data_IF_596698733672
#
_entry.id   IF_596698733672
#
_cell.length_a   1.000
_cell.length_b   1.000
_cell.length_c   1.000
_cell.angle_alpha   90.00
_cell.angle_beta   90.00
_cell.angle_gamma   90.00
#
_symmetry.space_group_name_H-M   'P 1'
#
loop_
_entity.id
_entity.type
_entity.pdbx_description
1 polymer ?
#
# COMPACT_ATOMS: atom_id res chain seq x y z
N UNK A 1 37.55 -17.35 52.68
CA UNK A 1 36.15 -16.67 52.62
C UNK A 1 36.52 -15.42 51.49
N UNK A 2 35.80 -15.04 50.52
CA UNK A 2 36.07 -14.89 49.20
C UNK A 2 35.92 -13.59 49.12
N UNK A 3 36.54 -13.11 48.01
CA UNK A 3 36.71 -11.88 46.99
C UNK A 3 35.42 -10.88 47.35
N UNK A 4 36.26 -9.48 46.83
CA UNK A 4 35.61 -8.20 46.32
C UNK A 4 36.38 -8.17 45.31
N UNK A 5 35.58 -7.98 43.86
CA UNK A 5 35.68 -6.78 42.79
C UNK A 5 34.84 -7.25 41.83
N UNK A 6 34.22 -6.36 41.47
CA UNK A 6 33.89 -6.20 39.88
C UNK A 6 32.27 -6.63 39.52
N UNK A 7 31.13 -6.14 39.94
CA UNK A 7 29.86 -5.09 39.26
C UNK A 7 30.45 -4.67 37.70
N UNK A 8 30.30 -5.35 36.78
CA UNK A 8 30.31 -4.94 35.66
C UNK A 8 28.88 -3.67 35.58
N UNK A 9 29.60 -2.39 35.96
CA UNK A 9 28.32 -1.71 35.39
C UNK A 9 28.19 -1.32 33.71
N UNK A 10 27.24 -2.50 33.36
CA UNK A 10 26.44 -2.29 31.95
C UNK A 10 26.32 -0.79 32.03
N UNK A 11 26.16 -0.16 31.24
CA UNK A 11 25.94 1.20 30.77
C UNK A 11 24.41 0.95 30.62
N UNK A 12 23.40 2.20 31.04
CA UNK A 12 22.42 2.30 30.55
C UNK A 12 22.50 2.36 29.35
N UNK A 13 22.65 1.90 28.43
CA UNK A 13 22.40 2.40 26.98
C UNK A 13 20.14 2.83 26.79
N UNK A 14 20.28 4.15 27.04
CA UNK A 14 19.14 5.10 27.19
C UNK A 14 19.16 4.70 25.23
N UNK A 15 18.60 3.68 24.80
CA UNK A 15 17.88 3.61 23.40
C UNK A 15 16.88 4.96 23.75
N UNK A 16 16.87 5.82 23.00
CA UNK A 16 15.29 6.83 22.23
C UNK A 16 14.85 5.83 21.42
N UNK A 17 14.04 5.22 22.47
CA UNK A 17 12.78 4.58 21.71
C UNK A 17 13.05 5.69 20.79
N UNK A 18 12.63 4.90 19.50
CA UNK A 18 12.03 5.49 18.50
C UNK A 18 10.92 6.03 18.69
N UNK A 19 10.42 7.86 18.84
CA UNK A 19 9.40 8.25 19.11
C UNK A 19 8.30 7.79 18.17
N UNK A 20 7.15 6.71 18.58
CA UNK A 20 6.27 6.55 18.21
C UNK A 20 5.16 7.53 18.65
N UNK A 21 5.36 9.10 17.99
CA UNK A 21 4.45 10.19 17.60
C UNK A 21 3.49 9.38 16.74
N UNK A 22 2.47 9.07 17.65
CA UNK A 22 1.38 8.57 16.50
C UNK A 22 1.33 9.82 16.02
N UNK A 23 1.30 9.07 14.54
CA UNK A 23 0.84 9.64 13.70
C UNK A 23 -0.38 9.12 13.16
N UNK A 24 -1.79 10.07 13.81
CA UNK A 24 -2.96 9.87 14.13
C UNK A 24 -3.43 10.57 12.84
N UNK A 25 -3.82 10.11 12.07
CA UNK A 25 -4.56 10.40 10.35
C UNK A 25 -5.87 10.56 11.11
N UNK A 26 -6.99 11.65 10.87
CA UNK A 26 -7.98 11.47 11.26
C UNK A 26 -8.43 10.76 10.43
N UNK A 27 -9.83 9.85 11.01
CA UNK A 27 -10.38 8.83 9.81
C UNK A 27 -9.59 7.41 9.63
N UNK A 28 -8.28 7.11 9.89
CA UNK A 28 -7.10 6.22 9.73
C UNK A 28 -6.89 5.16 10.73
N UNK A 29 -7.29 4.03 11.34
CA UNK A 29 -6.54 3.37 12.48
C UNK A 29 -5.19 3.11 11.97
N UNK A 30 -4.74 3.76 12.19
CA UNK A 30 -2.94 3.77 11.32
C UNK A 30 -2.14 2.28 12.18
N UNK A 31 -2.30 2.77 13.86
CA UNK A 31 -1.74 1.51 14.28
C UNK A 31 -2.06 0.23 13.64
N UNK A 32 -3.22 -0.47 14.18
CA UNK A 32 -3.75 -1.89 13.51
C UNK A 32 -3.35 -2.04 11.86
N UNK A 33 -3.57 -0.99 11.07
CA UNK A 33 -2.52 -0.62 9.79
C UNK A 33 -1.60 -1.28 9.39
N UNK A 34 -0.82 -0.73 10.20
CA UNK A 34 0.69 -0.74 10.22
C UNK A 34 1.24 -2.16 10.45
N UNK A 35 0.72 -3.41 11.84
CA UNK A 35 0.85 -4.09 12.30
C UNK A 35 0.02 -5.54 11.38
N UNK A 36 -0.85 -4.79 10.91
CA UNK A 36 -1.85 -6.00 9.66
C UNK A 36 -0.23 -5.93 8.99
N UNK A 37 -0.10 -4.41 8.34
CA UNK A 37 0.58 -4.61 7.36
C UNK A 37 1.84 -5.21 6.90
N UNK A 38 2.84 -4.78 8.34
CA UNK A 38 4.21 -5.36 8.34
C UNK A 38 5.18 -4.36 7.80
N UNK A 39 4.80 -3.27 7.56
CA UNK A 39 4.88 -2.16 6.92
C UNK A 39 5.99 -1.05 7.93
N UNK A 40 7.18 -0.45 7.51
CA UNK A 40 7.63 0.76 7.92
C UNK A 40 6.27 1.86 8.08
N UNK A 41 7.08 2.98 8.79
CA UNK A 41 6.04 4.36 9.02
C UNK A 41 5.79 5.29 7.77
N UNK A 42 7.12 5.01 7.02
CA UNK A 42 7.57 5.65 5.82
C UNK A 42 6.83 5.03 4.51
N UNK A 43 7.25 3.52 4.20
CA UNK A 43 6.03 2.69 3.11
C UNK A 43 4.35 2.90 3.17
N UNK A 44 4.29 3.04 4.78
CA UNK A 44 2.71 3.36 5.04
C UNK A 44 2.36 4.73 4.15
N UNK A 45 2.74 5.75 4.36
CA UNK A 45 3.16 7.19 3.93
C UNK A 45 2.65 7.08 2.43
N UNK A 46 3.21 5.93 1.80
CA UNK A 46 3.65 6.24 0.35
C UNK A 46 2.38 5.58 0.28
N UNK A 47 1.97 4.18 0.98
CA UNK A 47 0.70 3.81 0.35
C UNK A 47 -0.72 4.98 0.56
N UNK A 48 -0.65 5.35 1.44
CA UNK A 48 -1.76 6.64 1.51
C UNK A 48 -2.05 7.47 0.70
N UNK A 49 -0.27 8.40 -0.08
CA UNK A 49 -0.37 8.64 -1.14
C UNK A 49 -0.83 8.23 -2.36
N UNK A 50 -0.39 6.86 -2.62
CA UNK A 50 -1.04 5.94 -3.67
C UNK A 50 -2.41 6.34 -3.95
N UNK A 51 -3.10 5.58 -2.16
CA UNK A 51 -4.51 5.53 -2.40
C UNK A 51 -4.76 7.14 -2.83
N UNK A 52 -4.65 7.84 -2.32
CA UNK A 52 -5.60 9.47 -2.84
C UNK A 52 -5.59 9.95 -4.06
N UNK A 53 -4.21 9.21 -4.57
CA UNK A 53 -3.74 9.62 -6.40
C UNK A 53 -4.72 8.91 -7.32
N UNK A 54 -4.76 7.23 -6.74
CA UNK A 54 -5.19 6.31 -7.21
C UNK A 54 -6.88 6.55 -6.91
N UNK A 55 -7.76 7.26 -6.51
CA UNK A 55 -8.96 7.51 -6.07
C UNK A 55 -9.30 9.00 -6.11
N UNK A 56 -8.78 10.09 -6.87
CA UNK A 56 -8.96 11.21 -6.86
C UNK A 56 -10.29 11.52 -7.77
N UNK A 57 -10.47 10.56 -8.89
CA UNK A 57 -11.50 10.78 -10.01
C UNK A 57 -12.56 9.83 -9.30
N UNK A 58 -12.57 8.81 -8.39
CA UNK A 58 -13.76 8.01 -7.74
C UNK A 58 -14.53 8.70 -6.97
N UNK A 59 -14.86 9.74 -6.40
CA UNK A 59 -16.11 10.13 -5.93
C UNK A 59 -16.88 10.87 -6.86
N UNK A 60 -16.56 11.52 -8.67
CA UNK A 60 -16.91 11.37 -9.37
C UNK A 60 -17.78 10.13 -10.52
N UNK A 61 -16.61 9.22 -10.37
CA UNK A 61 -16.95 8.33 -10.93
C UNK A 61 -18.49 7.31 -10.78
N UNK A 62 -18.23 7.23 -9.08
CA UNK A 62 -19.41 6.43 -8.16
C UNK A 62 -20.62 7.37 -8.49
N UNK A 63 -20.96 9.05 -8.22
CA UNK A 63 -21.58 9.52 -8.77
C UNK A 63 -22.30 9.56 -10.24
N UNK A 64 -21.65 9.32 -11.19
CA UNK A 64 -21.87 8.89 -12.70
C UNK A 64 -22.44 7.50 -12.99
N UNK A 65 -21.74 6.22 -12.16
CA UNK A 65 -22.45 4.88 -12.12
C UNK A 65 -23.65 4.86 -11.75
N UNK A 66 -23.96 5.68 -10.38
CA UNK A 66 -25.18 5.49 -9.36
C UNK A 66 -26.12 5.87 -10.29
N UNK A 67 -25.83 6.93 -10.91
CA UNK A 67 -27.19 7.85 -11.95
C UNK A 67 -27.30 6.96 -13.22
N UNK A 68 -26.45 6.36 -13.67
CA UNK A 68 -26.49 6.10 -15.25
C UNK A 68 -26.44 3.99 -14.77
N UNK A 69 -27.12 3.56 -13.87
CA UNK A 69 -27.43 2.46 -13.50
C UNK A 69 -26.42 0.99 -14.27
N UNK A 70 -24.98 1.31 -14.11
CA UNK A 70 -24.00 0.37 -14.19
C UNK A 70 -24.13 -0.84 -13.01
N UNK A 71 -24.92 -0.68 -12.49
CA UNK A 71 -24.63 -1.70 -11.17
C UNK A 71 -23.60 -2.50 -10.94
N UNK A 72 -22.79 -3.48 -12.49
CA UNK A 72 -21.50 -4.22 -12.08
C UNK A 72 -20.62 -3.85 -12.11
N UNK A 73 -20.34 -2.53 -12.73
CA UNK A 73 -19.35 -1.67 -12.56
C UNK A 73 -18.71 -0.82 -11.13
N UNK A 74 -20.71 -0.28 -10.61
CA UNK A 74 -20.68 0.12 -9.40
C UNK A 74 -19.93 -1.02 -8.51
N UNK A 75 -20.47 -2.28 -8.49
CA UNK A 75 -20.17 -2.93 -7.52
C UNK A 75 -18.70 -3.70 -7.17
N UNK A 76 -18.19 -3.50 -8.86
CA UNK A 76 -16.73 -3.59 -8.56
C UNK A 76 -15.64 -2.57 -7.74
N UNK A 77 -16.47 -1.17 -8.49
CA UNK A 77 -15.57 -0.24 -7.81
C UNK A 77 -15.76 0.09 -6.31
N UNK A 78 -17.04 -0.71 -5.94
CA UNK A 78 -17.46 -0.65 -4.29
C UNK A 78 -16.26 -1.84 -3.60
N UNK A 79 -16.12 -2.86 -4.55
CA UNK A 79 -15.34 -3.93 -4.36
C UNK A 79 -13.66 -3.62 -3.76
N UNK A 80 -12.93 -3.06 -5.06
CA UNK A 80 -12.03 -2.82 -4.83
C UNK A 80 -11.55 -1.38 -3.65
N UNK A 81 -12.52 -0.88 -3.34
CA UNK A 81 -12.49 0.81 -2.93
C UNK A 81 -12.50 -0.23 -1.00
N UNK A 82 -13.21 -0.78 -0.79
CA UNK A 82 -13.39 -1.80 0.18
C UNK A 82 -12.25 -2.05 0.69
N UNK A 83 -11.57 -3.15 -0.19
CA UNK A 83 -10.37 -3.65 0.06
C UNK A 83 -8.61 -2.99 0.66
N UNK A 84 -9.40 -1.93 -0.48
CA UNK A 84 -8.21 -0.72 -0.79
C UNK A 84 -8.08 -0.10 0.79
N UNK A 85 -9.47 0.18 1.31
CA UNK A 85 -9.46 1.13 2.59
C UNK A 85 -9.36 -0.09 4.01
N UNK A 86 -9.87 -1.38 3.93
CA UNK A 86 -9.57 -2.13 4.75
C UNK A 86 -8.19 -2.62 5.29
N UNK A 87 -7.60 -2.79 3.90
CA UNK A 87 -5.74 -2.77 3.99
C UNK A 87 -4.93 -1.57 4.78
N UNK A 88 -5.56 -0.40 4.79
CA UNK A 88 -5.07 0.61 4.84
C UNK A 88 -5.53 1.39 6.49
N UNK A 89 -6.63 0.65 6.94
CA UNK A 89 -7.31 0.92 7.99
C UNK A 89 -8.43 2.24 8.05
N UNK A 90 -8.45 2.48 6.25
CA UNK A 90 -9.54 3.91 6.44
C UNK A 90 -11.52 3.27 6.39
N UNK A 91 -11.49 3.15 7.62
CA UNK A 91 -13.22 2.28 7.81
C UNK A 91 -14.14 3.09 7.66
N UNK A 92 -14.22 4.43 7.19
CA UNK A 92 -15.30 5.16 6.78
C UNK A 92 -15.68 5.06 5.21
N UNK A 93 -14.23 4.93 4.42
CA UNK A 93 -14.43 4.38 2.92
C UNK A 93 -14.81 2.65 3.20
N UNK A 94 -14.63 1.89 3.79
CA UNK A 94 -14.58 0.41 3.64
C UNK A 94 -15.98 0.09 4.28
N UNK A 95 -16.56 0.75 5.19
CA UNK A 95 -17.98 0.38 5.64
C UNK A 95 -18.68 1.06 4.74
N UNK A 96 -18.85 2.53 3.68
CA UNK A 96 -19.61 2.83 2.86
C UNK A 96 -19.42 1.69 1.46
N UNK A 97 -18.29 1.46 1.37
CA UNK A 97 -18.12 0.54 0.10
C UNK A 97 -19.02 -0.72 0.43
N UNK A 98 -18.73 -1.48 1.86
CA UNK A 98 -19.69 -2.49 1.81
C UNK A 98 -20.94 -2.92 1.71
N UNK A 99 -21.27 -1.52 2.19
CA UNK A 99 -22.71 -1.10 2.38
C UNK A 99 -23.32 -1.55 1.14
N UNK A 100 -22.58 -0.80 -0.28
CA UNK A 100 -22.62 -0.40 -1.51
C UNK A 100 -22.86 -1.46 -2.20
N UNK A 101 -21.70 -2.81 -2.13
CA UNK A 101 -21.51 -3.69 -2.53
C UNK A 101 -22.55 -4.72 -2.01
N UNK A 102 -23.01 -4.88 -0.79
CA UNK A 102 -24.08 -5.91 -0.05
C UNK A 102 -25.47 -5.63 -0.49
N UNK A 103 -25.77 -3.95 -0.81
CA UNK A 103 -27.21 -3.96 -1.34
C UNK A 103 -27.02 -4.39 -3.13
N UNK A 104 -26.04 -4.42 -3.59
CA UNK A 104 -26.19 -4.53 -5.00
C UNK A 104 -25.83 -6.10 -4.60
N UNK A 105 -25.14 -6.68 -4.34
CA UNK A 105 -25.12 -8.55 -4.18
C UNK A 105 -26.41 -9.23 -3.98
N UNK A 106 -26.91 -8.91 -2.63
CA UNK A 106 -28.47 -9.33 -2.20
C UNK A 106 -29.71 -8.77 -2.59
N UNK A 107 -29.18 -7.90 -4.28
CA UNK A 107 -30.88 -7.31 -4.60
C UNK A 107 -32.09 -7.19 -3.73
N UNK A 108 -31.38 -6.49 -2.87
CA UNK A 108 -31.77 -6.17 -1.43
C UNK A 108 -33.11 -4.69 -2.19
N UNK A 109 -32.77 -4.54 -3.22
CA UNK A 109 -33.25 -3.54 -3.94
C UNK A 109 -33.30 -3.66 -5.34
N UNK A 110 -34.86 -3.46 -6.35
CA UNK A 110 -35.30 -3.95 -6.94
C UNK A 110 -34.59 -3.04 -8.47
N UNK A 111 -35.08 -1.93 -7.73
CA UNK A 111 -35.23 -0.53 -8.11
C UNK A 111 -33.66 0.09 -9.07
N UNK A 112 -33.28 0.77 -9.70
CA UNK A 112 -31.70 1.06 -10.22
C UNK A 112 -31.68 2.56 -9.06
N UNK A 113 -32.83 3.27 -8.51
CA UNK A 113 -32.82 4.16 -7.92
C UNK A 113 -32.51 4.53 -6.47
N UNK A 114 -32.12 2.92 -6.11
CA UNK A 114 -32.30 2.96 -4.34
C UNK A 114 -30.77 2.86 -4.54
N UNK A 115 -29.88 2.67 -5.27
CA UNK A 115 -28.70 2.64 -4.71
C UNK A 115 -28.31 3.78 -4.99
N UNK A 116 -28.88 4.62 -5.50
CA UNK A 116 -28.31 6.82 -5.67
C UNK A 116 -27.89 6.91 -4.56
N UNK A 117 -28.36 6.49 -3.67
CA UNK A 117 -27.77 7.14 -2.10
C UNK A 117 -27.10 6.53 -1.22
N UNK A 118 -26.63 5.51 -1.99
CA UNK A 118 -25.71 4.49 -1.80
C UNK A 118 -23.97 5.00 -2.16
N UNK A 119 -24.29 5.17 -3.29
CA UNK A 119 -23.55 5.71 -4.40
C UNK A 119 -22.91 6.92 -3.67
N UNK A 120 -23.94 7.87 -3.85
CA UNK A 120 -23.48 9.92 -3.20
C UNK A 120 -22.83 9.07 -1.84
N UNK A 121 -23.55 8.52 -1.15
CA UNK A 121 -22.49 8.22 0.59
C UNK A 121 -21.12 7.70 0.39
N UNK A 122 -20.88 6.97 -0.62
CA UNK A 122 -19.51 6.35 -0.95
C UNK A 122 -18.89 7.32 -1.35
N UNK A 123 -19.11 7.84 -2.81
CA UNK A 123 -18.52 9.32 -2.86
C UNK A 123 -18.01 9.97 -2.40
N UNK A 124 -19.50 10.78 -1.37
CA UNK A 124 -18.92 11.65 -0.05
C UNK A 124 -17.82 10.91 0.75
N UNK A 125 -17.71 9.69 1.04
CA UNK A 125 -16.87 9.20 2.25
C UNK A 125 -15.58 9.35 1.57
N UNK A 126 -15.37 8.92 0.39
CA UNK A 126 -14.10 8.52 -0.32
C UNK A 126 -13.25 10.13 -0.26
N UNK A 127 -14.44 11.09 -1.09
CA UNK A 127 -13.91 12.73 -1.14
C UNK A 127 -13.23 13.06 0.51
N UNK A 128 -14.11 12.93 1.33
CA UNK A 128 -13.90 13.40 2.66
C UNK A 128 -12.43 13.02 3.60
N UNK A 129 -12.34 11.94 3.14
CA UNK A 129 -10.94 10.75 3.22
C UNK A 129 -9.34 11.23 2.11
N UNK A 130 -10.00 11.62 1.29
CA UNK A 130 -9.41 12.13 -0.07
C UNK A 130 -8.11 13.68 1.11
N UNK A 131 -9.59 14.43 1.30
CA UNK A 131 -9.29 16.02 2.00
C UNK A 131 -8.60 15.72 2.83
N UNK A 132 -8.95 14.82 3.67
CA UNK A 132 -8.51 15.11 5.14
C UNK A 132 -6.82 14.33 4.97
N UNK A 133 -6.83 13.09 3.87
CA UNK A 133 -5.53 12.85 3.69
C UNK A 133 -4.78 14.27 3.47
N UNK A 134 -4.94 14.55 2.10
CA UNK A 134 -4.02 15.79 1.53
C UNK A 134 -3.52 16.94 2.37
N UNK A 135 -4.88 16.80 3.56
CA UNK A 135 -4.23 18.56 4.31
C UNK A 135 -3.58 17.60 5.45
N UNK A 136 -3.48 16.61 5.85
CA UNK A 136 -2.62 15.87 7.14
C UNK A 136 -1.26 15.36 6.52
N UNK A 137 -1.07 14.56 5.21
CA UNK A 137 0.11 13.82 4.57
C UNK A 137 1.18 14.38 4.77
N UNK A 138 2.46 14.40 5.45
CA UNK A 138 2.98 15.78 4.52
C UNK A 138 3.64 15.12 3.53
N UNK A 139 4.13 16.11 2.55
CA UNK A 139 4.43 16.07 0.91
C UNK A 139 5.41 15.33 1.04
N UNK A 140 4.85 14.11 -0.06
CA UNK A 140 5.52 13.37 -0.09
C UNK A 140 7.40 13.32 0.00
N UNK A 141 8.01 12.68 1.13
CA UNK A 141 9.44 13.36 1.22
C UNK A 141 9.66 12.20 0.11
N UNK A 142 10.91 12.60 -0.88
CA UNK A 142 11.73 11.77 -1.58
C UNK A 142 12.47 11.52 -0.94
N UNK A 143 12.78 10.29 0.08
CA UNK A 143 13.89 9.88 0.93
C UNK A 143 14.73 10.06 0.58
N UNK A 144 15.79 11.27 1.10
CA UNK A 144 17.09 11.05 1.16
C UNK A 144 17.44 9.95 1.64
N UNK A 145 18.95 9.35 1.62
CA UNK A 145 19.12 8.24 1.58
C UNK A 145 18.79 8.25 3.63
N UNK A 146 18.01 7.16 4.36
CA UNK A 146 18.56 6.55 5.72
C UNK A 146 19.66 6.13 5.21
N UNK A 147 20.80 6.35 5.42
CA UNK A 147 22.16 5.58 5.54
C UNK A 147 22.17 5.73 7.18
N UNK A 148 21.42 4.08 7.18
CA UNK A 148 21.71 3.38 9.03
C UNK A 148 21.13 1.88 8.56
N UNK A 149 21.49 1.69 7.77
CA UNK A 149 21.58 -0.32 7.33
C UNK A 149 22.48 -0.10 6.66
N UNK A 150 23.46 -0.81 6.78
CA UNK A 150 24.82 -1.09 6.51
C UNK A 150 24.35 -1.82 4.79
N UNK A 151 25.02 -1.49 3.54
CA UNK A 151 24.78 -2.07 2.31
C UNK A 151 25.38 -3.03 2.78
N UNK A 152 24.56 -4.02 3.04
CA UNK A 152 24.92 -5.76 2.55
C UNK A 152 24.65 -5.48 1.16
N UNK A 153 25.98 -6.00 0.45
CA UNK A 153 25.87 -6.18 -1.24
C UNK A 153 25.23 -7.36 -1.27
N UNK A 154 24.30 -7.17 -1.17
CA UNK A 154 23.08 -7.97 -2.14
C UNK A 154 22.96 -7.95 -3.29
N UNK A 155 23.70 -8.85 -3.93
CA UNK A 155 23.07 -8.59 -5.46
C UNK A 155 21.79 -8.26 -5.99
N UNK A 156 22.05 -7.91 -6.99
CA UNK A 156 20.38 -7.47 -7.62
C UNK A 156 19.61 -9.01 -7.84
N UNK A 157 20.57 -9.84 -8.30
CA UNK A 157 19.67 -11.08 -8.59
C UNK A 157 19.08 -11.39 -6.76
N UNK A 158 19.40 -11.45 -6.43
CA UNK A 158 19.22 -11.91 -5.00
C UNK A 158 17.89 -10.40 -4.39
N UNK A 159 17.87 -9.62 -4.88
CA UNK A 159 16.79 -8.51 -4.30
C UNK A 159 15.47 -9.32 -5.21
N UNK A 160 15.94 -9.49 -6.26
CA UNK A 160 14.99 -9.95 -7.35
C UNK A 160 14.45 -11.03 -7.25
N UNK A 161 14.94 -11.83 -6.73
CA UNK A 161 13.96 -13.24 -6.33
C UNK A 161 13.53 -12.85 -5.22
N UNK A 162 14.13 -12.24 -3.93
CA UNK A 162 13.35 -12.19 -2.78
C UNK A 162 11.69 -11.48 -3.21
N UNK A 163 12.15 -10.85 -4.28
CA UNK A 163 10.96 -9.85 -4.44
C UNK A 163 10.25 -10.46 -5.37
N UNK A 164 10.76 -11.43 -5.91
CA UNK A 164 9.59 -12.66 -6.45
C UNK A 164 9.22 -13.13 -5.51
N UNK A 165 9.67 -13.69 -4.56
CA UNK A 165 8.60 -14.44 -3.42
C UNK A 165 8.01 -14.11 -2.59
N UNK A 166 8.41 -12.46 -2.41
CA UNK A 166 7.41 -11.70 -1.53
C UNK A 166 5.93 -11.44 -2.33
N UNK A 167 6.05 -11.09 -3.76
CA UNK A 167 4.99 -10.81 -4.85
C UNK A 167 4.28 -11.75 -5.18
N UNK A 168 4.61 -13.30 -4.58
CA UNK A 168 4.14 -14.42 -4.82
C UNK A 168 3.40 -15.00 -3.52
N UNK A 169 4.05 -14.63 -2.37
CA UNK A 169 3.25 -14.63 -1.02
C UNK A 169 2.40 -13.36 -0.71
N UNK A 170 1.90 -12.66 -1.73
CA UNK A 170 1.31 -11.63 -1.35
C UNK A 170 1.79 -10.62 -0.35
N UNK A 171 3.15 -10.83 0.38
CA UNK A 171 4.05 -9.78 1.15
C UNK A 171 3.79 -8.35 1.16
N UNK A 172 3.29 -7.73 2.05
CA UNK A 172 3.92 -6.63 1.79
C UNK A 172 5.35 -6.09 1.93
N UNK A 173 6.51 -6.80 1.98
CA UNK A 173 7.53 -6.48 2.51
C UNK A 173 8.68 -5.88 0.72
N UNK A 174 7.08 -6.73 -0.26
CA UNK A 174 7.31 -5.84 -1.57
C UNK A 174 7.66 -4.72 -1.80
N UNK A 175 6.87 -4.26 -0.93
CA UNK A 175 7.41 -2.86 -1.47
C UNK A 175 9.01 -1.96 -1.04
N UNK A 176 9.23 -2.48 -0.26
CA UNK A 176 10.79 -2.46 0.57
C UNK A 176 11.33 -2.89 -0.56
N UNK A 177 11.53 -4.34 -1.11
CA UNK A 177 12.28 -5.03 -1.30
C UNK A 177 12.57 -4.33 -3.58
N UNK A 178 11.15 -3.96 -3.86
CA UNK A 178 11.34 -3.07 -4.88
C UNK A 178 11.98 -1.85 -5.15
N UNK A 179 11.46 -1.41 -3.96
CA UNK A 179 12.18 0.05 -3.86
C UNK A 179 13.69 0.26 -3.55
N UNK A 180 14.39 -1.04 -3.04
CA UNK A 180 15.39 -0.91 -3.31
C UNK A 180 16.54 -1.31 -4.48
N UNK A 181 15.56 -2.21 -5.38
CA UNK A 181 15.59 -2.63 -6.54
C UNK A 181 15.27 -1.23 -7.45
N UNK A 182 15.02 0.05 -7.45
CA UNK A 182 14.52 0.37 -8.49
C UNK A 182 15.81 1.65 -7.65
N UNK A 183 16.40 1.61 -6.53
CA UNK A 183 17.36 2.22 -5.74
C UNK A 183 18.92 1.88 -6.64
N UNK A 184 18.86 0.85 -7.17
CA UNK A 184 20.24 0.23 -7.91
C UNK A 184 19.89 0.08 -9.12
N UNK A 185 19.00 0.64 -9.93
CA UNK A 185 18.57 0.74 -11.38
C UNK A 185 18.63 1.91 -11.59
N UNK A 186 19.59 3.11 -11.23
CA UNK A 186 19.35 4.46 -11.74
C UNK A 186 18.84 3.98 -13.17
N UNK A 187 18.44 4.86 -13.42
CA UNK A 187 18.06 5.72 -15.43
C UNK A 187 16.68 5.87 -15.80
N UNK A 188 16.16 6.47 -16.61
CA UNK A 188 14.66 6.74 -17.23
C UNK A 188 14.18 5.48 -17.67
N UNK A 189 14.98 4.60 -18.44
CA UNK A 189 14.16 3.51 -18.48
C UNK A 189 13.99 2.52 -17.70
N UNK A 190 14.23 2.98 -16.75
CA UNK A 190 14.57 1.64 -15.92
C UNK A 190 13.31 2.13 -14.72
N UNK A 191 13.15 3.31 -14.39
CA UNK A 191 11.91 4.10 -13.62
C UNK A 191 10.56 3.86 -14.30
N UNK A 192 10.87 3.87 -15.64
CA UNK A 192 9.51 3.72 -16.54
C UNK A 192 8.81 2.31 -16.81
N UNK A 193 10.03 1.24 -16.41
CA UNK A 193 9.33 0.03 -16.84
C UNK A 193 9.19 -0.63 -15.13
N UNK A 194 9.83 -0.16 -14.21
CA UNK A 194 9.27 -0.41 -13.01
C UNK A 194 8.37 0.46 -12.39
N UNK A 195 8.09 1.29 -12.58
CA UNK A 195 6.72 2.67 -12.56
C UNK A 195 5.31 1.67 -12.21
N UNK A 196 5.35 0.98 -13.32
CA UNK A 196 4.07 -0.32 -14.03
C UNK A 196 3.85 -1.02 -12.78
N UNK A 197 5.45 -1.74 -12.42
CA UNK A 197 5.00 -2.81 -10.91
C UNK A 197 4.82 -2.09 -9.56
N UNK A 198 5.73 -1.03 -9.99
CA UNK A 198 5.48 0.10 -8.23
C UNK A 198 4.00 0.29 -8.24
N UNK A 199 2.98 0.45 -9.08
CA UNK A 199 1.49 1.09 -9.32
C UNK A 199 1.32 -0.34 -8.70
N UNK A 200 1.46 -1.38 -8.88
CA UNK A 200 0.71 -2.79 -8.98
C UNK A 200 0.66 -3.21 -7.72
N UNK A 201 2.26 -3.16 -7.10
CA UNK A 201 2.36 -2.96 -5.56
C UNK A 201 2.03 -2.29 -4.82
N UNK A 202 1.63 -1.03 -5.34
CA UNK A 202 0.52 0.48 -4.15
C UNK A 202 -0.73 -0.12 -4.12
N UNK A 203 -0.78 -0.78 -4.98
CA UNK A 203 -2.45 -1.40 -5.64
C UNK A 203 -3.23 -2.65 -4.92
N UNK A 204 -1.40 -3.65 -4.17
CA UNK A 204 -1.93 -4.86 -3.48
C UNK A 204 -2.52 -5.55 -4.81
N UNK A 205 -1.93 -5.29 -5.87
CA UNK A 205 -2.45 -6.30 -7.41
C UNK A 205 -0.89 -7.07 -7.66
N UNK A 206 -0.44 -7.90 -6.95
CA UNK A 206 0.81 -8.90 -6.50
C UNK A 206 0.94 -9.63 -7.74
N UNK A 207 -0.04 -10.55 -7.75
CA UNK A 207 -0.23 -11.61 -8.46
C UNK A 207 0.13 -10.77 -10.07
N UNK A 208 -0.30 -9.06 -10.43
CA UNK A 208 -0.42 -8.33 -11.49
C UNK A 208 1.20 -8.47 -11.41
N UNK A 209 1.55 -7.84 -10.44
CA UNK A 209 2.71 -6.98 -10.12
C UNK A 209 3.87 -8.48 -10.44
N UNK A 210 4.02 -9.39 -10.01
CA UNK A 210 4.75 -10.56 -10.48
C UNK A 210 4.60 -10.91 -11.88
N UNK A 211 3.16 -11.05 -12.18
CA UNK A 211 3.95 -11.15 -14.44
C UNK A 211 4.50 -10.20 -14.38
N UNK A 212 4.04 -8.65 -14.37
CA UNK A 212 5.27 -7.61 -14.90
C UNK A 212 6.72 -7.70 -14.90
N UNK A 213 6.77 -7.61 -13.25
CA UNK A 213 8.37 -8.36 -12.82
C UNK A 213 9.30 -9.37 -13.33
N UNK A 214 8.23 -10.41 -13.74
CA UNK A 214 8.75 -11.96 -14.57
C UNK A 214 8.95 -10.71 -16.40
N UNK A 215 8.20 -10.25 -16.71
CA UNK A 215 8.16 -9.46 -18.09
C UNK A 215 9.75 -8.90 -18.45
N UNK A 216 10.08 -7.91 -17.27
CA UNK A 216 11.01 -7.35 -17.19
C UNK A 216 12.11 -7.97 -17.10
N UNK A 217 12.71 -8.75 -16.46
CA UNK A 217 13.07 -9.96 -16.03
C UNK A 217 13.90 -10.28 -17.85
N UNK A 218 12.52 -10.65 -17.97
CA UNK A 218 12.89 -11.59 -19.46
C UNK A 218 13.51 -10.08 -20.58
N UNK A 219 13.25 -9.28 -20.59
CA UNK A 219 13.69 -8.43 -21.56
C UNK A 219 15.21 -7.96 -20.76
N UNK A 220 15.67 -8.04 -19.52
CA UNK A 220 16.87 -7.59 -18.99
C UNK A 220 17.97 -8.71 -19.39
N UNK A 221 17.13 -10.00 -19.57
CA UNK A 221 17.88 -11.20 -19.29
C UNK A 221 18.45 -11.82 -17.89
N UNK A 222 17.65 -11.09 -16.77
CA UNK A 222 17.75 -11.51 -15.32
C UNK A 222 17.18 -12.66 -15.02
N UNK A 223 16.55 -13.37 -16.09
CA UNK A 223 15.95 -14.61 -16.20
C UNK A 223 17.25 -15.97 -16.08
N UNK A 224 17.93 -16.07 -15.08
CA UNK A 224 18.47 -17.16 -15.45
C UNK A 224 17.44 -18.49 -15.44
N UNK A 225 17.37 -19.30 -16.46
CA UNK A 225 16.96 -20.47 -17.23
C UNK A 225 16.89 -21.06 -15.69
N UNK A 226 15.75 -21.26 -15.22
CA UNK A 226 15.89 -22.72 -14.24
C UNK A 226 15.87 -24.03 -15.11
N UNK A 227 16.56 -24.24 -15.81
CA UNK A 227 16.90 -25.42 -16.33
C UNK A 227 17.70 -26.34 -15.99
N UNK A 228 17.42 -26.65 -15.13
CA UNK A 228 17.56 -28.64 -14.97
C UNK A 228 16.79 -28.92 -13.60
#
# INVERSE_FOLDING_TARGET
MSSQTGVFRRSDRDFPEPSAAAFSLPGVDTGPALARLGVDHESYLELLHAFVDSHRGTPARVRQLGCSGDVTVLRLLAHTLKGDAASLGITAVRLAAGRLETAIRDRAIEDFEDFEPLALALGAAVATCIRELDACLPAPVIPRPESDLEPQSQSMSSIFALLERQLTEHSLEAHHSLRRLLQQLPGPESEQAFARIHRLVQQLQYDRALQALRQEAARRGWIRDRAT
#
